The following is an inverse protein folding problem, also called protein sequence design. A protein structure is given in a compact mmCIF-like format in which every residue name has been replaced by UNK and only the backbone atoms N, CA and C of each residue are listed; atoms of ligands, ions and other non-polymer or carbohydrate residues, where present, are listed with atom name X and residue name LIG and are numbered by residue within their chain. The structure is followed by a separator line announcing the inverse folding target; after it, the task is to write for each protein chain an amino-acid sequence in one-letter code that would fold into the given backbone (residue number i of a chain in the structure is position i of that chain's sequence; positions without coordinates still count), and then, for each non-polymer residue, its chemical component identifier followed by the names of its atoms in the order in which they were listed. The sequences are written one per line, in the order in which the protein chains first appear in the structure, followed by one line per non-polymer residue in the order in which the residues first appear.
data_IF_999665423521
#
_entry.id   IF_999665423521
#
_cell.length_a   1.000
_cell.length_b   1.000
_cell.length_c   1.000
_cell.angle_alpha   90.00
_cell.angle_beta   90.00
_cell.angle_gamma   90.00
#
_symmetry.space_group_name_H-M   'P 1'
#
loop_
_entity.id
_entity.type
_entity.pdbx_description
1 polymer ?
#
# COMPACT_ATOMS: atom_id res chain seq x y z
N UNK A 1 -19.56 -18.59 4.35
CA UNK A 1 -18.46 -19.22 4.98
C UNK A 1 -17.38 -18.59 4.14
N UNK A 2 -16.26 -18.75 4.41
CA UNK A 2 -15.43 -18.31 3.33
C UNK A 2 -14.44 -19.65 2.95
N UNK A 3 -14.44 -19.42 2.09
CA UNK A 3 -13.33 -20.55 2.02
C UNK A 3 -11.96 -19.97 2.82
N UNK A 4 -11.39 -20.93 2.60
CA UNK A 4 -9.63 -20.75 3.44
C UNK A 4 -8.60 -19.95 2.63
N UNK A 5 -8.63 -19.96 1.07
CA UNK A 5 -7.90 -18.73 0.75
C UNK A 5 -8.43 -17.51 0.24
N UNK A 6 -9.65 -17.38 1.13
CA UNK A 6 -10.42 -15.88 0.64
C UNK A 6 -10.56 -15.26 2.20
N UNK A 7 -9.83 -16.28 3.37
CA UNK A 7 -10.33 -15.56 4.44
C UNK A 7 -9.50 -13.98 4.51
N UNK A 8 -10.52 -13.44 5.06
CA UNK A 8 -9.71 -11.69 4.73
C UNK A 8 -9.69 -11.14 4.36
N UNK A 9 -10.24 -11.85 3.09
CA UNK A 9 -10.24 -11.15 1.80
C UNK A 9 -10.70 -9.47 1.27
N UNK A 10 -10.73 -8.67 0.98
CA UNK A 10 -11.35 -7.16 1.23
C UNK A 10 -11.36 -7.58 -0.53
N UNK A 11 -13.08 -7.59 -0.96
CA UNK A 11 -13.00 -7.32 -2.24
C UNK A 11 -13.02 -6.13 -3.05
N UNK A 12 -13.52 -5.03 -2.09
CA UNK A 12 -13.63 -3.86 -2.57
C UNK A 12 -12.21 -2.72 -1.78
N UNK A 13 -11.11 -3.44 -2.14
CA UNK A 13 -9.66 -2.92 -1.22
C UNK A 13 -9.74 -1.50 -1.49
N UNK A 14 -9.71 -1.02 -2.44
CA UNK A 14 -9.39 0.66 -2.75
C UNK A 14 -10.10 1.34 -2.14
N UNK A 15 -11.74 0.89 -2.12
CA UNK A 15 -12.83 1.81 -0.95
C UNK A 15 -12.31 1.37 0.29
N UNK A 16 -11.69 0.36 1.14
CA UNK A 16 -11.55 0.04 2.28
C UNK A 16 -10.33 1.03 2.49
N UNK A 17 -9.46 0.68 1.97
CA UNK A 17 -8.09 1.86 1.97
C UNK A 17 -8.36 3.22 2.19
N UNK A 18 -9.08 4.12 1.11
CA UNK A 18 -9.54 5.31 1.28
C UNK A 18 -10.85 5.39 2.53
N UNK A 19 -11.49 4.54 2.79
CA UNK A 19 -11.86 4.58 4.48
C UNK A 19 -10.84 4.82 5.55
N UNK A 20 -9.96 4.44 5.75
CA UNK A 20 -8.92 4.16 6.73
C UNK A 20 -8.40 5.51 6.48
N UNK A 21 -7.87 5.83 5.21
CA UNK A 21 -7.11 7.42 5.18
C UNK A 21 -7.51 8.57 5.69
N UNK A 22 -9.14 8.69 5.21
CA UNK A 22 -9.93 9.57 5.41
C UNK A 22 -10.12 9.90 6.76
N UNK A 23 -10.30 8.62 7.32
CA UNK A 23 -10.62 8.21 8.43
C UNK A 23 -9.37 8.67 10.15
N UNK A 24 -8.21 8.34 9.14
CA UNK A 24 -7.17 8.62 9.68
C UNK A 24 -6.89 7.34 10.93
N UNK A 25 -7.09 6.30 9.81
CA UNK A 25 -7.01 5.16 10.83
C UNK A 25 -5.89 4.13 10.49
N UNK A 26 -4.83 4.86 10.21
CA UNK A 26 -3.63 3.81 9.53
C UNK A 26 -2.49 4.10 10.77
N UNK A 27 -1.69 3.37 10.42
CA UNK A 27 0.16 3.85 10.83
C UNK A 27 0.64 2.87 10.12
N UNK A 28 2.38 3.72 9.91
CA UNK A 28 3.31 3.42 9.35
C UNK A 28 4.42 2.99 9.98
N UNK A 29 4.33 1.39 9.69
CA UNK A 29 5.11 0.77 10.72
C UNK A 29 7.07 1.62 10.62
N UNK A 30 7.76 1.07 10.76
CA UNK A 30 9.06 1.40 11.31
C UNK A 30 9.78 1.12 9.93
N UNK A 31 9.42 0.00 9.20
CA UNK A 31 10.26 -0.49 7.64
C UNK A 31 9.74 0.41 7.21
N UNK A 32 8.42 1.00 6.96
CA UNK A 32 7.95 1.99 5.86
C UNK A 32 8.20 2.84 6.45
N UNK A 33 8.28 3.44 7.24
CA UNK A 33 8.76 5.05 7.76
C UNK A 33 10.15 5.18 7.14
N UNK A 34 11.54 3.95 7.61
CA UNK A 34 12.72 4.07 6.72
C UNK A 34 12.87 4.26 5.25
N UNK A 35 11.88 3.51 4.54
CA UNK A 35 11.25 4.02 3.37
C UNK A 35 11.04 5.35 2.59
N UNK A 36 10.30 5.78 3.71
CA UNK A 36 10.10 7.04 3.32
C UNK A 36 11.44 8.07 3.55
N UNK A 37 11.79 7.56 4.61
CA UNK A 37 12.88 8.18 4.73
C UNK A 37 14.22 8.21 3.45
N UNK A 38 14.30 7.45 3.79
CA UNK A 38 15.74 7.04 2.32
C UNK A 38 15.18 7.19 1.10
N UNK A 39 13.99 7.32 0.40
CA UNK A 39 13.54 7.60 -0.42
C UNK A 39 12.94 9.11 -1.10
N UNK A 40 12.60 9.33 0.37
CA UNK A 40 12.27 10.85 0.61
C UNK A 40 10.64 11.09 -0.11
N UNK A 41 10.07 10.36 0.34
CA UNK A 41 8.66 10.20 0.30
C UNK A 41 7.59 10.55 1.28
N UNK A 42 7.19 11.64 0.73
CA UNK A 42 6.13 12.39 1.49
C UNK A 42 4.97 12.22 1.86
N UNK A 43 3.87 12.08 3.21
CA UNK A 43 3.58 11.61 3.60
C UNK A 43 2.21 11.84 3.23
N UNK A 44 1.97 13.39 2.08
CA UNK A 44 1.05 13.39 1.07
C UNK A 44 0.94 12.74 -0.21
N UNK A 45 2.36 12.27 -0.61
CA UNK A 45 2.43 11.23 -1.87
C UNK A 45 2.26 10.05 -1.55
N UNK A 46 2.33 10.13 -0.08
CA UNK A 46 2.09 8.12 0.24
C UNK A 46 0.80 7.83 0.11
N UNK A 47 -0.03 9.08 0.89
CA UNK A 47 -1.58 9.26 1.06
C UNK A 47 -2.19 9.22 -0.37
N UNK A 48 -1.89 9.91 -1.09
CA UNK A 48 -2.14 10.35 -2.36
C UNK A 48 -2.34 8.39 -3.19
N UNK A 49 -1.27 7.81 -3.31
CA UNK A 49 -1.24 6.77 -3.93
C UNK A 49 -1.98 5.83 -3.48
N UNK A 50 -2.56 6.06 -2.21
CA UNK A 50 -3.18 5.25 -1.53
C UNK A 50 -5.02 5.50 -1.73
N UNK A 51 -4.90 6.90 -2.29
CA UNK A 51 -6.37 6.90 -2.25
C UNK A 51 -6.89 7.40 -3.91
N UNK A 52 -5.92 7.52 -5.18
CA UNK A 52 -6.01 7.18 -6.10
C UNK A 52 -5.28 6.24 -7.01
N UNK A 53 -4.53 5.72 -6.38
CA UNK A 53 -3.71 3.99 -6.73
C UNK A 53 -4.92 2.63 -7.27
N UNK A 54 -4.50 1.97 -8.13
CA UNK A 54 -5.24 0.75 -8.15
C UNK A 54 -4.74 -0.24 -7.56
N UNK A 55 -5.52 -1.39 -7.49
CA UNK A 55 -5.26 -2.79 -6.85
C UNK A 55 -4.08 -3.36 -7.67
N UNK A 56 -3.03 -3.82 -7.13
CA UNK A 56 -2.08 -4.95 -8.04
C UNK A 56 -2.12 -5.92 -7.63
N UNK A 57 -2.91 -6.68 -8.39
CA UNK A 57 -3.48 -8.33 -7.47
C UNK A 57 -2.62 -8.86 -7.98
N UNK A 58 -1.66 -8.58 -8.87
CA UNK A 58 -0.38 -9.62 -9.01
C UNK A 58 0.70 -9.97 -8.28
N UNK A 59 0.93 -8.64 -7.41
CA UNK A 59 1.59 -8.35 -6.06
C UNK A 59 1.19 -8.63 -4.64
N UNK A 60 -0.49 -8.61 -4.41
CA UNK A 60 -1.19 -8.85 -3.43
C UNK A 60 -0.94 -10.38 -2.94
N UNK A 61 -0.37 -10.78 -1.62
CA UNK A 61 0.14 -11.77 -1.09
C UNK A 61 -0.36 -12.02 0.29
N UNK A 62 -0.53 -13.42 0.57
CA UNK A 62 -1.25 -13.80 1.62
C UNK A 62 -0.25 -14.26 2.29
N UNK A 63 0.20 -13.50 3.69
CA UNK A 63 1.23 -13.92 4.50
C UNK A 63 0.63 -15.38 5.58
N UNK A 64 1.51 -16.53 5.22
CA UNK A 64 0.76 -17.22 6.07
C UNK A 64 1.30 -17.15 7.27
N UNK A 65 2.33 -16.70 7.92
CA UNK A 65 2.67 -16.58 9.10
C UNK A 65 1.64 -15.81 10.07
N UNK A 66 1.14 -14.60 9.70
CA UNK A 66 0.03 -13.88 10.10
C UNK A 66 -1.11 -14.10 9.78
N UNK A 67 -1.18 -15.03 8.78
CA UNK A 67 -2.96 -15.32 8.68
C UNK A 67 -3.45 -14.21 7.86
N UNK A 68 -2.90 -13.01 7.06
CA UNK A 68 -3.30 -12.11 6.75
C UNK A 68 -2.85 -12.05 5.31
N UNK A 69 -3.64 -11.09 4.35
CA UNK A 69 -3.68 -10.49 3.08
C UNK A 69 -2.79 -9.26 3.28
N UNK A 70 -1.76 -9.29 2.11
CA UNK A 70 -0.86 -7.80 2.07
C UNK A 70 -1.40 -7.28 0.82
N UNK A 71 -1.74 -6.31 0.54
CA UNK A 71 -2.51 -5.84 -0.63
C UNK A 71 -1.58 -4.79 -0.72
N UNK A 72 -1.48 -4.85 -2.43
CA UNK A 72 -0.31 -3.83 -3.29
C UNK A 72 -1.32 -2.94 -3.90
N UNK A 73 -1.02 -1.77 -3.76
CA UNK A 73 -2.01 -0.40 -4.19
C UNK A 73 -0.42 0.15 -4.60
N UNK A 74 -0.52 0.37 -5.87
CA UNK A 74 -0.06 0.86 -7.35
C UNK A 74 -0.45 2.33 -7.57
N UNK A 75 0.09 3.64 -7.60
CA UNK A 75 0.17 4.73 -8.56
C UNK A 75 0.85 5.82 -8.52
N UNK A 76 0.70 6.73 -8.91
CA UNK A 76 1.66 8.03 -9.10
C UNK A 76 1.62 8.66 -8.61
N UNK A 77 2.64 9.47 -7.90
CA UNK A 77 2.80 10.83 -7.10
C UNK A 77 2.27 11.69 -7.29
N UNK A 78 1.56 12.69 -6.46
CA UNK A 78 0.84 14.13 -6.66
C UNK A 78 1.54 14.53 -8.27
N UNK A 79 2.45 14.93 -7.72
CA UNK A 79 3.28 15.55 -9.38
C UNK A 79 3.48 14.64 -10.92
N UNK A 80 3.11 13.61 -10.20
CA UNK A 80 3.58 12.02 -11.49
C UNK A 80 4.52 12.32 -11.92
N UNK A 81 5.43 12.53 -11.32
CA UNK A 81 6.90 12.37 -11.08
C UNK A 81 7.25 10.72 -11.16
N UNK A 82 6.78 10.43 -10.18
CA UNK A 82 7.12 8.76 -9.69
C UNK A 82 6.16 8.03 -9.52
N UNK A 83 6.56 6.51 -9.42
CA UNK A 83 5.27 5.78 -9.23
C UNK A 83 5.38 4.92 -8.16
N UNK A 84 4.87 4.92 -7.25
CA UNK A 84 4.62 3.82 -5.68
C UNK A 84 4.32 2.93 -6.07
N UNK A 85 4.75 1.10 -5.15
CA UNK A 85 4.01 0.20 -4.56
C UNK A 85 3.94 0.55 -3.47
N UNK A 86 2.73 0.45 -2.70
CA UNK A 86 2.67 0.47 -1.13
C UNK A 86 2.15 -1.06 -0.96
N UNK A 87 2.28 -1.48 -0.15
CA UNK A 87 1.85 -2.91 0.59
C UNK A 87 1.10 -2.66 1.99
N UNK A 88 0.24 -2.54 1.97
CA UNK A 88 -1.12 -2.83 3.36
C UNK A 88 -1.27 -3.82 4.02
N UNK A 89 -2.01 -3.71 5.46
CA UNK A 89 -2.74 -5.22 5.66
C UNK A 89 -3.55 -4.49 6.65
N UNK A 90 -4.40 -4.87 6.82
CA UNK A 90 -5.55 -4.61 8.02
C UNK A 90 -5.65 -5.36 8.82
N UNK A 91 -5.60 -4.95 10.55
CA UNK A 91 -5.65 -5.56 11.76
C UNK A 91 -6.20 -4.71 12.75
N UNK A 92 -7.44 -4.39 12.32
CA UNK A 92 -8.39 -3.17 12.88
C UNK A 92 -8.05 -1.81 12.16
N UNK A 93 -6.74 -1.58 11.89
CA UNK A 93 -6.43 -0.30 11.76
C UNK A 93 -5.46 -0.42 10.41
N UNK A 94 -5.62 0.17 9.19
CA UNK A 94 -4.89 -0.15 8.21
C UNK A 94 -3.04 0.15 8.57
N UNK A 95 -2.65 -1.03 8.42
CA UNK A 95 -0.73 -1.09 8.71
C UNK A 95 -0.14 -1.04 7.25
N UNK A 96 0.81 0.54 6.84
CA UNK A 96 1.14 0.23 5.90
C UNK A 96 2.79 -0.37 5.73
N UNK A 97 2.61 -1.54 5.84
CA UNK A 97 3.75 -1.89 5.30
C UNK A 97 5.27 -1.91 4.94
N UNK A 98 5.15 -1.67 4.01
CA UNK A 98 6.19 -1.02 2.54
C UNK A 98 6.07 -0.16 1.67
N UNK A 99 6.81 0.28 1.16
CA UNK A 99 6.81 1.27 0.08
C UNK A 99 7.80 1.18 -1.02
N UNK A 100 7.73 0.83 -2.09
CA UNK A 100 8.67 0.74 -3.19
C UNK A 100 8.50 1.84 -3.83
N UNK A 101 9.77 2.44 -4.26
CA UNK A 101 9.52 3.06 -5.30
C UNK A 101 9.97 2.78 -7.07
N UNK A 102 9.19 2.48 -8.02
CA UNK A 102 9.18 1.84 -9.09
C UNK A 102 9.98 2.41 -10.53
N UNK A 103 9.73 3.18 -10.71
CA UNK A 103 10.08 3.85 -11.62
C UNK A 103 11.34 4.47 -11.39
N UNK A 104 12.51 4.00 -11.95
CA UNK A 104 13.90 4.11 -12.26
C UNK A 104 14.56 4.42 -13.16
N UNK A 105 14.11 4.60 -13.68
CA UNK A 105 15.04 5.08 -14.80
C UNK A 105 15.44 5.12 -15.99
N UNK A 106 14.89 5.49 -15.28
CA UNK A 106 15.93 6.25 -15.84
C UNK A 106 16.25 6.23 -16.10
N UNK A 107 16.62 6.36 -16.18
CA UNK A 107 17.23 6.69 -16.07
C UNK A 107 17.88 6.44 -17.56
N UNK A 108 18.13 5.97 -17.83
CA UNK A 108 19.14 6.33 -18.21
C UNK A 108 19.05 6.89 -19.03
N UNK A 109 19.32 6.76 -19.06
CA UNK A 109 19.44 7.24 -20.08
C UNK A 109 19.66 7.69 -20.51
#
# INVERSE_FOLDING_TARGET
MKAKGTLGWIDDILGEVRKHVVARKYRITNHAQERQEKHKITLPDLLFVLSNGFHEKDKTLFDNVFQTWKYAIRGKTIDRTEELRVIVAFEGEMAILTIIRLNKKKERK
#
